data_IF_205985515226
#
_entry.id   IF_205985515226
#
_cell.length_a   1.000
_cell.length_b   1.000
_cell.length_c   1.000
_cell.angle_alpha   90.00
_cell.angle_beta   90.00
_cell.angle_gamma   90.00
#
_symmetry.space_group_name_H-M   'P 1'
#
loop_
_entity.id
_entity.type
_entity.pdbx_description
1 polymer ?
#
# COMPACT_ATOMS: atom_id res chain seq x y z
N UNK A 1 16.60 12.77 -15.85
CA UNK A 1 16.14 12.93 -14.47
C UNK A 1 17.08 11.61 -14.03
N UNK A 2 18.10 12.26 -12.85
CA UNK A 2 19.08 11.11 -12.22
C UNK A 2 18.39 10.33 -11.97
N UNK A 3 18.46 8.67 -12.00
CA UNK A 3 18.16 7.82 -11.13
C UNK A 3 19.22 8.28 -9.86
N UNK A 4 19.01 8.10 -8.61
CA UNK A 4 19.49 7.58 -7.41
C UNK A 4 19.83 6.67 -7.39
N UNK A 5 21.65 6.34 -6.96
CA UNK A 5 22.42 5.25 -6.63
C UNK A 5 21.74 4.15 -6.26
N UNK A 6 21.11 3.08 -7.18
CA UNK A 6 20.65 1.64 -6.72
C UNK A 6 20.31 1.16 -5.40
N UNK A 7 22.02 1.16 -4.19
CA UNK A 7 21.51 1.00 -3.13
C UNK A 7 21.03 1.73 -2.54
N UNK A 8 20.82 3.44 -2.53
CA UNK A 8 20.03 4.15 -1.72
C UNK A 8 18.81 4.14 -1.91
N UNK A 9 18.01 4.00 -3.42
CA UNK A 9 17.15 3.85 -3.51
C UNK A 9 16.35 2.69 -2.44
N UNK A 10 17.78 1.12 -2.14
CA UNK A 10 16.64 0.13 -1.93
C UNK A 10 16.81 0.48 -0.44
N UNK A 11 17.73 1.05 0.17
CA UNK A 11 17.42 1.13 1.79
C UNK A 11 16.40 2.14 2.04
N UNK A 12 15.99 3.22 1.58
CA UNK A 12 14.88 3.99 1.55
C UNK A 12 14.30 3.57 1.45
N UNK A 13 13.62 2.75 0.36
CA UNK A 13 12.66 2.30 -0.06
C UNK A 13 12.02 1.08 1.23
N UNK A 14 13.12 0.04 1.50
CA UNK A 14 12.60 -0.51 2.68
C UNK A 14 12.36 -0.15 4.09
N UNK A 15 13.24 0.90 4.49
CA UNK A 15 13.18 1.50 5.50
C UNK A 15 11.52 2.31 5.28
N UNK A 16 10.80 3.19 3.89
CA UNK A 16 9.88 3.16 4.07
C UNK A 16 8.84 2.32 4.12
N UNK A 17 8.72 1.39 3.58
CA UNK A 17 7.94 0.25 3.89
C UNK A 17 7.61 -0.26 5.59
N UNK A 18 8.93 -0.45 5.82
CA UNK A 18 9.15 -0.60 7.59
C UNK A 18 8.56 0.38 8.44
N UNK A 19 8.66 1.34 7.70
CA UNK A 19 7.77 2.37 8.50
C UNK A 19 6.53 2.31 8.52
N UNK A 20 6.12 2.28 7.66
CA UNK A 20 4.24 2.14 7.20
C UNK A 20 3.85 0.81 7.74
N UNK A 21 3.95 -0.41 7.63
CA UNK A 21 3.64 -1.58 8.37
C UNK A 21 4.04 -1.34 9.90
N UNK A 22 4.79 -1.25 10.22
CA UNK A 22 5.27 -1.40 11.53
C UNK A 22 4.44 -0.38 12.66
N UNK A 23 3.88 1.08 11.83
CA UNK A 23 3.01 1.88 12.67
C UNK A 23 3.80 2.49 13.57
N UNK A 24 5.13 2.36 13.53
CA UNK A 24 6.29 2.57 14.28
C UNK A 24 6.28 4.24 14.62
N UNK A 25 5.34 4.97 15.27
CA UNK A 25 5.82 6.44 15.40
C UNK A 25 7.54 6.32 16.85
N UNK A 26 8.23 6.99 16.31
CA UNK A 26 9.45 7.69 17.03
C UNK A 26 8.90 8.71 16.49
N UNK A 27 9.04 9.81 17.27
CA UNK A 27 7.94 11.01 17.53
C UNK A 27 7.95 12.24 16.19
N UNK A 28 8.65 11.88 14.92
CA UNK A 28 8.92 12.97 13.80
C UNK A 28 8.70 12.60 12.73
N UNK A 29 8.54 10.81 12.51
CA UNK A 29 8.39 9.93 10.74
C UNK A 29 7.08 9.93 10.21
N UNK A 30 6.80 10.17 9.01
CA UNK A 30 5.57 9.79 8.04
C UNK A 30 5.64 8.93 8.60
N UNK A 31 3.96 8.97 9.32
CA UNK A 31 2.85 7.81 9.58
C UNK A 31 1.93 7.81 8.41
N UNK A 32 1.28 7.24 8.13
CA UNK A 32 -0.21 7.35 7.00
C UNK A 32 -1.22 7.67 7.78
N UNK A 33 -1.89 8.22 8.14
CA UNK A 33 -3.23 8.33 9.46
C UNK A 33 -4.20 7.53 7.94
N UNK A 34 -4.44 7.52 6.76
CA UNK A 34 -5.06 6.82 5.78
C UNK A 34 -4.63 5.87 4.77
N UNK A 35 -4.41 4.53 5.41
CA UNK A 35 -3.90 3.30 4.33
C UNK A 35 -5.29 2.73 3.75
N UNK A 36 -5.15 2.26 2.31
CA UNK A 36 -6.43 1.96 1.35
C UNK A 36 -5.45 0.99 1.23
N UNK A 37 -6.18 0.02 1.73
CA UNK A 37 -5.53 -1.60 0.88
C UNK A 37 -6.69 -2.16 -0.49
N UNK A 38 -6.27 -2.17 -1.52
CA UNK A 38 -7.10 -2.58 -2.69
C UNK A 38 -6.30 -3.96 -2.93
N UNK A 39 -7.79 -5.17 -2.79
CA UNK A 39 -7.09 -6.79 -3.05
C UNK A 39 -8.33 -6.82 -4.07
N UNK A 40 -8.00 -8.20 -4.90
CA UNK A 40 -8.80 -8.34 -5.54
C UNK A 40 -9.38 -9.99 -5.31
N UNK A 41 -10.08 -10.56 -5.70
CA UNK A 41 -10.79 -12.29 -5.73
C UNK A 41 -9.43 -12.99 -6.27
N UNK A 42 -8.60 -13.26 -7.08
CA UNK A 42 -7.21 -13.51 -7.29
C UNK A 42 -6.11 -13.56 -6.10
N UNK A 43 -6.23 -12.28 -5.28
CA UNK A 43 -5.48 -12.14 -4.34
C UNK A 43 -5.86 -11.31 -2.88
N UNK A 44 -6.44 -11.93 -2.04
CA UNK A 44 -7.41 -11.60 -0.55
C UNK A 44 -6.10 -10.40 -0.04
N UNK A 45 -6.91 -9.31 0.55
CA UNK A 45 -5.88 -8.92 1.25
C UNK A 45 -5.23 -9.04 3.00
N UNK A 46 -6.05 -10.71 3.35
CA UNK A 46 -5.71 -11.52 4.17
C UNK A 46 -4.50 -11.57 5.25
N UNK A 47 -3.51 -11.65 4.19
CA UNK A 47 -1.77 -12.43 4.54
C UNK A 47 -1.34 -10.77 5.06
N UNK A 48 -1.41 -9.64 4.35
CA UNK A 48 -0.99 -8.44 4.56
C UNK A 48 -1.72 -7.40 6.04
N UNK A 49 -3.25 -7.90 5.68
CA UNK A 49 -3.95 -7.59 7.31
C UNK A 49 -3.67 -8.56 8.46
N UNK A 50 -3.20 -9.66 8.39
CA UNK A 50 -2.52 -10.45 9.59
C UNK A 50 -1.08 -10.18 9.51
N UNK A 51 -0.76 -9.76 8.70
CA UNK A 51 0.85 -9.20 9.06
C UNK A 51 0.66 -7.78 9.66
N UNK A 52 -0.15 -6.64 9.80
CA UNK A 52 -0.42 -5.66 10.55
C UNK A 52 -0.68 -6.00 11.82
N UNK A 53 -1.78 -6.76 11.95
CA UNK A 53 -1.93 -7.58 13.23
C UNK A 53 -0.62 -8.01 14.34
N UNK A 54 0.20 -9.03 13.34
CA UNK A 54 0.94 -9.15 14.17
C UNK A 54 2.13 -8.25 14.47
N UNK A 55 2.54 -7.43 13.82
CA UNK A 55 3.36 -6.41 13.86
C UNK A 55 2.87 -5.37 15.27
N UNK A 56 1.46 -5.06 15.35
CA UNK A 56 0.93 -4.22 16.39
C UNK A 56 0.96 -4.83 17.44
N UNK A 57 0.48 -6.31 17.62
CA UNK A 57 0.90 -7.32 18.94
C UNK A 57 2.44 -7.58 19.77
N UNK A 58 3.56 -7.18 18.61
CA UNK A 58 4.58 -7.57 18.64
C UNK A 58 5.07 -6.05 19.55
N UNK A 59 4.71 -4.39 18.97
CA UNK A 59 4.59 -3.50 19.71
C UNK A 59 3.77 -3.29 20.74
N UNK A 60 2.66 -3.56 20.69
CA UNK A 60 2.27 -3.61 22.14
C UNK A 60 2.60 -3.78 23.39
N UNK A 61 2.92 -4.74 23.59
CA UNK A 61 4.14 -5.34 24.44
C UNK A 61 5.02 -4.05 24.76
N UNK A 62 5.45 -2.80 24.39
CA UNK A 62 6.40 -1.47 24.42
C UNK A 62 6.28 -0.56 24.23
N UNK A 63 5.21 -0.30 23.34
CA UNK A 63 4.66 0.61 22.86
C UNK A 63 2.99 0.82 22.61
N UNK A 64 2.30 -0.04 23.27
CA UNK A 64 1.13 0.13 23.88
C UNK A 64 -0.14 0.56 22.46
N UNK A 65 0.33 0.31 21.95
CA UNK A 65 -0.61 0.51 20.51
C UNK A 65 -2.11 -0.38 20.70
N UNK A 66 -3.26 -0.25 20.68
CA UNK A 66 -4.52 -0.63 20.59
C UNK A 66 -4.90 -0.98 19.71
N UNK A 67 -5.41 -2.41 18.88
CA UNK A 67 -5.87 -2.72 18.41
C UNK A 67 -7.78 -2.81 18.09
N UNK A 68 -8.16 -1.87 17.01
CA UNK A 68 -9.59 -2.08 17.01
C UNK A 68 -10.03 -2.72 15.73
N UNK A 69 -10.85 -3.71 15.73
CA UNK A 69 -10.87 -4.54 14.13
C UNK A 69 -12.32 -4.01 14.20
N UNK A 70 -13.16 -3.65 12.74
CA UNK A 70 -14.43 -3.49 12.26
C UNK A 70 -14.63 -4.63 11.13
N UNK A 71 -16.23 -5.18 11.66
CA UNK A 71 -16.01 -6.57 10.97
C UNK A 71 -17.29 -6.24 9.93
N UNK A 72 -17.21 -6.37 8.51
CA UNK A 72 -18.48 -5.96 8.04
C UNK A 72 -18.52 -7.53 6.63
N UNK A 73 -17.59 -8.15 6.76
CA UNK A 73 -17.66 -9.08 6.40
C UNK A 73 -17.07 -10.20 7.43
N UNK A 74 -16.10 -10.26 8.33
CA UNK A 74 -15.55 -10.97 9.04
C UNK A 74 -16.46 -11.43 10.25
N UNK A 75 -16.85 -12.68 10.28
CA UNK A 75 -17.63 -12.89 11.59
C UNK A 75 -17.15 -12.84 13.14
N UNK A 76 -15.83 -13.47 13.07
CA UNK A 76 -15.10 -13.95 14.01
C UNK A 76 -14.09 -12.70 14.34
N UNK A 77 -13.68 -12.87 15.85
CA UNK A 77 -12.34 -11.73 15.95
C UNK A 77 -11.35 -12.35 15.80
N UNK A 78 -10.54 -11.38 14.60
CA UNK A 78 -9.61 -11.97 14.26
C UNK A 78 -8.15 -12.44 15.29
N UNK A 79 -7.61 -12.74 15.03
CA UNK A 79 -6.28 -12.97 16.36
C UNK A 79 -5.47 -11.96 16.36
N UNK A 80 -5.47 -11.06 17.41
CA UNK A 80 -4.59 -9.91 17.64
C UNK A 80 -5.30 -9.06 17.46
N UNK A 81 -6.70 -8.75 17.41
CA UNK A 81 -7.40 -7.30 17.33
C UNK A 81 -7.42 -7.39 19.07
N UNK A 82 -7.32 -6.11 19.67
CA UNK A 82 -7.92 -5.72 21.27
C UNK A 82 -9.59 -5.96 21.43
N UNK A 83 -9.82 -4.76 20.20
CA UNK A 83 -11.33 -4.81 20.12
C UNK A 83 -12.07 -5.48 19.09
N UNK A 84 -12.91 -5.66 18.95
CA UNK A 84 -14.01 -6.49 17.70
C UNK A 84 -14.98 -6.17 17.50
N UNK A 85 -15.50 -4.77 16.85
CA UNK A 85 -16.74 -4.21 16.49
C UNK A 85 -17.29 -5.04 14.86
N UNK A 86 -18.53 -6.00 15.34
CA UNK A 86 -19.23 -6.37 14.20
C UNK A 86 -20.33 -5.56 13.40
N UNK A 87 -19.40 -5.18 12.63
CA UNK A 87 -20.34 -3.71 12.21
C UNK A 87 -21.29 -4.44 11.10
N UNK A 88 -21.35 -5.72 10.60
CA UNK A 88 -22.73 -6.14 9.78
C UNK A 88 -23.53 -6.49 10.03
N UNK A 89 -23.93 -6.24 11.77
CA UNK A 89 -25.16 -6.34 12.80
C UNK A 89 -25.52 -4.92 12.64
N UNK A 90 -25.29 -3.79 12.49
CA UNK A 90 -25.62 -2.64 12.33
C UNK A 90 -26.13 -2.07 10.61
N UNK A 91 -25.58 -3.19 9.84
CA UNK A 91 -26.03 -3.49 8.10
C UNK A 91 -27.38 -4.19 7.90
N UNK A 92 -27.65 -4.84 8.63
CA UNK A 92 -28.90 -5.51 8.76
C UNK A 92 -30.35 -4.94 9.45
N UNK A 93 -29.95 -4.22 10.13
CA UNK A 93 -31.01 -3.18 10.80
C UNK A 93 -31.90 -2.53 10.41
N UNK A 94 -31.62 -2.11 9.05
CA UNK A 94 -32.26 -1.24 7.94
C UNK A 94 -33.62 -1.76 7.85
N UNK A 95 -33.77 -3.16 7.80
CA UNK A 95 -34.73 -4.18 6.84
C UNK A 95 -36.11 -4.32 7.70
N UNK A 96 -35.62 -4.33 9.06
CA UNK A 96 -36.87 -4.63 10.15
C UNK A 96 -37.68 -3.67 10.90
N UNK A 97 -38.04 -2.68 9.93
CA UNK A 97 -39.01 -2.51 11.49
C UNK A 97 -39.56 -3.59 12.64
N UNK A 98 -39.46 -3.22 13.99
CA UNK A 98 -40.55 -4.04 14.71
C UNK A 98 -39.73 -5.49 15.03
N UNK A 99 -38.62 -5.76 15.89
CA UNK A 99 -37.79 -6.87 16.48
C UNK A 99 -37.15 -6.40 17.53
N UNK A 100 -37.50 -7.62 18.69
CA UNK A 100 -37.06 -7.54 20.04
C UNK A 100 -35.66 -7.85 20.28
N UNK A 101 -34.99 -6.99 20.49
CA UNK A 101 -33.19 -7.35 21.08
C UNK A 101 -32.80 -6.48 22.01
N UNK A 102 -32.46 -7.68 23.08
CA UNK A 102 -31.94 -6.73 24.12
C UNK A 102 -30.39 -6.45 23.98
N UNK A 103 -30.34 -4.79 24.63
CA UNK A 103 -29.12 -4.72 24.23
C UNK A 103 -28.59 -3.29 24.06
N UNK A 104 -28.61 -2.47 24.69
CA UNK A 104 -28.11 -0.75 24.72
C UNK A 104 -28.83 -0.13 23.15
N UNK A 105 -29.98 0.98 23.87
CA UNK A 105 -30.02 2.53 23.50
C UNK A 105 -30.27 2.61 22.63
N UNK A 106 -31.42 2.35 22.29
CA UNK A 106 -32.05 2.97 20.64
C UNK A 106 -32.63 3.98 20.65
N UNK A 107 -31.67 4.76 20.05
CA UNK A 107 -32.07 6.47 19.58
C UNK A 107 -32.54 6.59 18.43
N UNK A 108 -33.86 5.92 17.78
CA UNK A 108 -34.04 6.41 16.90
C UNK A 108 -33.54 7.53 15.88
N UNK A 109 -32.84 6.99 14.45
CA UNK A 109 -32.92 8.19 13.71
C UNK A 109 -30.98 8.86 13.49
N UNK A 110 -30.09 7.95 14.44
CA UNK A 110 -28.83 8.04 14.17
C UNK A 110 -28.40 7.03 13.34
N UNK A 111 -27.65 7.40 12.07
CA UNK A 111 -27.10 6.69 10.89
C UNK A 111 -26.23 5.35 11.20
N UNK A 112 -26.33 4.43 10.54
CA UNK A 112 -25.03 3.03 10.88
C UNK A 112 -24.25 3.65 10.48
N UNK A 113 -23.10 4.75 10.25
CA UNK A 113 -21.98 5.16 10.11
C UNK A 113 -21.51 6.16 11.48
N UNK A 114 -22.98 6.37 12.10
CA UNK A 114 -22.93 7.53 13.44
C UNK A 114 -22.88 6.21 14.40
N UNK A 115 -23.55 5.32 14.90
CA UNK A 115 -23.52 3.86 15.32
C UNK A 115 -21.98 3.27 15.60
N UNK A 116 -21.37 3.44 14.34
CA UNK A 116 -20.21 2.29 14.33
C UNK A 116 -18.96 3.60 15.07
N UNK A 117 -19.11 4.93 14.69
CA UNK A 117 -17.94 5.99 15.05
C UNK A 117 -17.98 6.34 16.75
N UNK A 118 -19.64 6.25 17.17
CA UNK A 118 -19.80 6.33 18.47
C UNK A 118 -18.92 4.79 19.56
N UNK A 119 -19.52 3.25 18.97
CA UNK A 119 -18.76 2.47 19.15
C UNK A 119 -17.66 2.08 19.39
N UNK A 120 -16.93 2.94 18.56
CA UNK A 120 -15.00 2.98 18.40
C UNK A 120 -14.90 4.15 19.17
N UNK A 121 -15.51 5.15 19.02
CA UNK A 121 -15.00 6.60 20.42
C UNK A 121 -15.50 6.25 21.65
N UNK A 122 -16.33 5.25 21.96
CA UNK A 122 -16.15 4.81 23.43
C UNK A 122 -15.44 3.67 24.00
N UNK A 123 -14.73 2.77 22.67
CA UNK A 123 -13.49 2.04 23.22
C UNK A 123 -12.33 2.49 23.41
N UNK A 124 -11.82 3.83 22.43
CA UNK A 124 -10.63 4.34 22.59
C UNK A 124 -10.74 4.89 23.69
N UNK A 125 -12.05 5.63 24.54
CA UNK A 125 -12.07 6.14 25.58
C UNK A 125 -11.99 4.90 27.03
N UNK A 126 -12.39 4.05 26.75
CA UNK A 126 -12.24 3.19 27.85
C UNK A 126 -10.54 2.46 27.99
N UNK A 127 -10.12 2.37 26.64
CA UNK A 127 -8.54 2.15 26.58
C UNK A 127 -7.60 2.54 27.07
N UNK A 128 -7.97 3.97 27.07
CA UNK A 128 -7.10 5.02 27.27
C UNK A 128 -5.58 5.09 27.08
N UNK A 129 -5.48 4.33 25.77
CA UNK A 129 -4.14 4.54 24.72
C UNK A 129 -4.36 5.95 24.31
N UNK A 130 -2.40 6.00 23.72
CA UNK A 130 -2.16 6.76 23.00
C UNK A 130 -2.52 6.50 21.80
N UNK A 131 -1.84 5.45 21.35
CA UNK A 131 -2.30 5.17 19.35
C UNK A 131 -3.17 3.75 19.57
N UNK A 132 -3.66 3.88 18.26
CA UNK A 132 -4.62 3.37 18.02
C UNK A 132 -4.50 2.91 16.89
N UNK A 133 -4.65 1.59 16.36
CA UNK A 133 -4.84 1.11 14.68
C UNK A 133 -6.61 0.51 14.64
N UNK A 134 -7.07 1.32 14.01
CA UNK A 134 -8.25 0.75 13.45
C UNK A 134 -8.16 -0.06 11.91
N UNK A 135 -8.74 -1.09 12.26
CA UNK A 135 -8.75 -1.82 10.77
C UNK A 135 -10.11 -2.13 10.39
N UNK A 136 -10.60 -1.92 9.07
CA UNK A 136 -11.72 -2.36 8.42
C UNK A 136 -11.46 -3.30 7.36
N UNK A 137 -12.16 -4.31 7.46
CA UNK A 137 -12.01 -5.88 6.84
C UNK A 137 -12.87 -5.30 5.47
N UNK A 138 -13.70 -4.36 5.54
CA UNK A 138 -14.35 -4.49 3.89
C UNK A 138 -15.19 -2.79 3.59
N UNK A 139 -14.43 -1.90 2.90
CA UNK A 139 -15.18 -0.53 2.34
C UNK A 139 -16.01 -1.20 1.45
N UNK A 140 -15.98 -1.63 0.41
CA UNK A 140 -16.93 -1.78 -0.31
C UNK A 140 -18.27 -2.10 0.36
N UNK A 141 -18.67 -3.07 1.23
CA UNK A 141 -19.81 -2.43 2.15
C UNK A 141 -20.16 -1.46 2.28
N UNK A 142 -19.21 -0.30 3.09
CA UNK A 142 -19.60 0.84 3.66
C UNK A 142 -20.19 1.62 2.16
N UNK A 143 -19.12 1.42 0.99
CA UNK A 143 -19.28 2.62 -0.15
C UNK A 143 -20.38 1.82 -0.85
N UNK A 144 -21.10 0.72 -0.82
CA UNK A 144 -22.14 0.13 -1.26
C UNK A 144 -23.60 1.07 -0.30
N UNK A 145 -23.22 1.00 0.96
CA UNK A 145 -24.31 1.83 1.64
C UNK A 145 -24.35 3.26 1.43
N UNK A 146 -23.35 3.76 1.35
CA UNK A 146 -23.17 5.40 1.07
C UNK A 146 -23.78 5.61 -0.15
N UNK A 147 -23.89 4.46 -1.38
CA UNK A 147 -24.60 4.74 -2.44
C UNK A 147 -26.17 4.90 -2.28
N UNK A 148 -26.66 3.85 -1.05
CA UNK A 148 -27.90 3.06 -0.97
C UNK A 148 -28.96 5.26 -0.31
N UNK A 149 -29.38 5.30 -0.98
CA UNK A 149 -30.31 6.62 -0.73
C UNK A 149 -30.80 6.48 1.17
N UNK A 150 -31.15 4.97 1.63
CA UNK A 150 -31.56 5.22 2.59
C UNK A 150 -30.74 5.24 3.44
N UNK A 151 -29.69 4.37 3.47
CA UNK A 151 -28.82 4.45 4.93
C UNK A 151 -28.13 6.12 5.39
N UNK A 152 -28.01 6.95 4.51
CA UNK A 152 -27.81 8.19 4.92
C UNK A 152 -26.22 8.32 5.61
N UNK A 153 -25.29 7.44 5.07
CA UNK A 153 -24.15 7.52 4.77
C UNK A 153 -22.99 8.25 4.25
N UNK A 154 -22.16 9.51 4.82
CA UNK A 154 -21.17 10.31 3.99
C UNK A 154 -20.34 9.68 4.50
N UNK A 155 -19.44 9.00 3.39
CA UNK A 155 -17.99 8.30 3.85
C UNK A 155 -16.92 8.91 4.24
N UNK A 156 -16.59 10.03 3.43
CA UNK A 156 -15.70 10.85 4.39
C UNK A 156 -16.11 11.82 5.30
N UNK A 157 -17.17 11.82 5.77
CA UNK A 157 -17.59 11.99 7.15
C UNK A 157 -17.32 11.06 8.09
N UNK A 158 -17.22 9.98 8.02
CA UNK A 158 -17.72 9.00 8.80
C UNK A 158 -16.12 8.51 8.63
N UNK A 159 -15.41 8.44 7.99
CA UNK A 159 -13.98 8.02 7.97
C UNK A 159 -13.23 9.12 8.62
N UNK A 160 -13.62 10.79 8.59
CA UNK A 160 -12.85 11.71 9.49
C UNK A 160 -13.31 11.47 10.99
N UNK A 161 -14.49 10.97 11.36
CA UNK A 161 -15.07 10.69 12.65
C UNK A 161 -14.11 9.87 13.16
N UNK A 162 -13.80 8.67 12.50
CA UNK A 162 -12.88 7.44 12.72
C UNK A 162 -11.44 8.22 13.20
N UNK A 163 -11.07 8.80 12.08
CA UNK A 163 -9.87 9.93 12.79
C UNK A 163 -9.49 10.45 13.29
N UNK A 164 -10.40 11.19 13.94
CA UNK A 164 -10.63 12.53 14.75
C UNK A 164 -11.81 12.66 15.38
N UNK A 165 -12.07 11.49 16.52
CA UNK A 165 -13.46 11.38 17.24
C UNK A 165 -13.75 12.13 17.85
N UNK A 166 -14.85 13.08 17.64
CA UNK A 166 -14.74 14.20 18.82
C UNK A 166 -14.70 13.69 20.07
N UNK A 167 -15.10 12.23 20.64
CA UNK A 167 -15.40 11.92 21.90
C UNK A 167 -13.80 12.18 22.62
N UNK A 168 -12.55 12.15 21.42
CA UNK A 168 -11.35 12.45 22.59
C UNK A 168 -10.52 13.80 21.98
N UNK A 169 -11.82 14.68 22.10
CA UNK A 169 -11.71 16.61 21.63
C UNK A 169 -11.15 17.05 22.39
N UNK A 170 -10.55 17.15 23.44
CA UNK A 170 -10.62 17.88 24.98
C UNK A 170 -10.74 19.33 24.39
N UNK A 171 -11.47 20.29 25.13
CA UNK A 171 -11.80 21.51 24.60
C UNK A 171 -11.48 21.87 26.14
N UNK A 172 -10.42 22.94 25.33
CA UNK A 172 -9.19 23.58 27.04
C UNK A 172 -8.44 22.82 27.38
N UNK A 173 -7.19 22.99 26.63
CA UNK A 173 -5.65 23.06 27.22
C UNK A 173 -4.57 23.05 26.36
N UNK A 174 -3.53 23.83 26.15
CA UNK A 174 -2.58 24.07 25.44
C UNK A 174 -1.78 23.09 24.90
N UNK A 175 -1.21 22.71 23.35
CA UNK A 175 -0.75 21.54 22.97
C UNK A 175 -0.35 20.31 23.85
N UNK A 176 -0.65 19.31 24.56
CA UNK A 176 -0.02 18.05 24.48
C UNK A 176 -0.72 17.09 23.46
N UNK A 177 -0.14 16.50 22.66
CA UNK A 177 -0.11 15.35 21.47
C UNK A 177 -1.16 14.99 21.86
N UNK A 178 -2.21 14.83 20.48
CA UNK A 178 -3.61 14.39 20.77
C UNK A 178 -3.57 12.80 20.61
N UNK A 179 -4.50 11.61 20.91
CA UNK A 179 -4.23 10.53 20.36
C UNK A 179 -3.80 10.05 18.85
N UNK A 180 -2.80 8.94 18.79
CA UNK A 180 -2.40 8.81 17.51
C UNK A 180 -3.37 7.64 16.54
N UNK A 181 -3.78 8.03 15.77
CA UNK A 181 -4.72 6.90 14.96
C UNK A 181 -4.85 6.83 13.62
N UNK A 182 -4.04 5.49 13.23
CA UNK A 182 -3.74 4.88 11.88
C UNK A 182 -5.06 4.03 11.65
N UNK A 183 -6.07 4.16 10.14
CA UNK A 183 -6.52 3.54 9.64
C UNK A 183 -5.91 3.08 8.70
N UNK A 184 -6.31 1.85 8.71
CA UNK A 184 -5.84 0.68 7.44
C UNK A 184 -7.30 0.13 7.06
N UNK A 185 -7.99 -0.09 6.16
CA UNK A 185 -8.82 -0.13 5.74
C UNK A 185 -9.08 -1.14 3.82
N UNK A 186 -9.33 -2.42 3.94
CA UNK A 186 -9.21 -3.16 2.66
C UNK A 186 -10.44 -2.58 2.02
N UNK A 187 -10.70 -2.43 0.37
CA UNK A 187 -11.53 -2.43 -0.43
C UNK A 187 -11.14 -3.56 -1.60
N UNK A 188 -12.48 -4.27 -2.00
CA UNK A 188 -12.55 -5.29 -3.02
C UNK A 188 -12.62 -4.54 -4.15
N UNK A 189 -11.83 -5.02 -5.26
CA UNK A 189 -11.72 -4.35 -6.36
C UNK A 189 -12.79 -4.62 -7.41
N UNK A 190 -13.38 -6.18 -7.12
CA UNK A 190 -14.26 -6.84 -7.91
C UNK A 190 -15.48 -6.94 -7.54
N UNK A 191 -15.47 -6.78 -6.50
CA UNK A 191 -17.22 -6.60 -6.11
C UNK A 191 -17.82 -5.93 -6.69
N UNK A 192 -19.12 -5.97 -7.43
CA UNK A 192 -19.93 -4.39 -7.95
C UNK A 192 -20.25 -3.49 -6.93
N UNK A 193 -20.32 -2.62 -7.13
CA UNK A 193 -21.38 -1.57 -6.34
C UNK A 193 -22.50 -1.65 -6.52
N UNK A 194 -23.91 -1.32 -5.89
CA UNK A 194 -25.14 -1.37 -6.61
C UNK A 194 -25.14 -0.29 -7.37
N UNK A 195 -25.76 -0.47 -9.05
CA UNK A 195 -26.10 0.80 -10.07
C UNK A 195 -27.33 1.21 -9.28
N UNK A 196 -27.78 2.42 -8.99
CA UNK A 196 -29.25 2.73 -9.24
C UNK A 196 -30.11 2.39 -10.44
N UNK A 197 -31.11 1.54 -10.50
CA UNK A 197 -32.02 1.32 -11.42
C UNK A 197 -32.52 2.45 -12.35
N UNK A 198 -32.29 2.53 -13.42
CA UNK A 198 -32.59 3.47 -14.38
C UNK A 198 -34.34 4.26 -14.76
N UNK A 199 -34.66 3.19 -13.97
CA UNK A 199 -36.62 3.66 -14.36
C UNK A 199 -37.23 4.97 -13.46
N UNK A 200 -35.93 5.12 -12.36
CA UNK A 200 -37.09 6.27 -11.45
C UNK A 200 -35.90 7.29 -11.59
N UNK A 201 -36.16 8.29 -12.38
CA UNK A 201 -35.16 9.75 -12.50
C UNK A 201 -35.67 10.57 -11.12
N UNK A 202 -35.17 10.19 -9.76
CA UNK A 202 -35.44 11.98 -8.52
C UNK A 202 -34.49 12.45 -8.77
N UNK A 203 -34.85 14.06 -8.62
CA UNK A 203 -33.85 14.79 -8.78
C UNK A 203 -32.62 14.68 -7.92
N UNK A 204 -32.68 13.89 -7.42
CA UNK A 204 -30.86 13.04 -6.22
C UNK A 204 -29.98 12.74 -7.53
N UNK A 205 -30.55 12.37 -8.73
CA UNK A 205 -29.27 11.69 -9.62
C UNK A 205 -28.82 12.07 -10.47
N UNK A 206 -29.21 13.64 -10.34
CA UNK A 206 -28.84 14.91 -11.06
C UNK A 206 -27.20 15.27 -9.75
N UNK A 207 -27.69 15.58 -8.84
CA UNK A 207 -26.44 15.74 -8.13
C UNK A 207 -25.29 14.55 -8.19
N UNK A 208 -25.34 13.15 -8.07
CA UNK A 208 -24.57 12.57 -8.26
C UNK A 208 -23.57 12.01 -9.33
N UNK A 209 -24.14 12.50 -10.61
CA UNK A 209 -23.43 12.00 -11.59
C UNK A 209 -22.16 13.11 -11.99
N UNK A 210 -22.13 13.99 -10.86
CA UNK A 210 -20.18 14.67 -10.89
C UNK A 210 -19.45 14.25 -10.07
N UNK A 211 -20.50 13.39 -8.65
CA UNK A 211 -19.98 13.00 -8.04
C UNK A 211 -18.30 11.55 -8.26
N UNK A 212 -17.61 11.88 -7.61
CA UNK A 212 -16.02 10.33 -7.57
C UNK A 212 -17.05 9.39 -7.52
N UNK A 213 -16.69 8.33 -8.40
CA UNK A 213 -16.78 6.97 -7.45
C UNK A 213 -16.27 6.60 -6.25
N UNK A 214 -16.71 5.94 -5.44
CA UNK A 214 -16.25 5.35 -4.07
C UNK A 214 -14.85 5.51 -4.68
N UNK A 215 -14.42 4.34 -4.89
CA UNK A 215 -12.88 4.39 -5.01
C UNK A 215 -11.91 4.94 -5.37
N UNK A 216 -12.48 5.94 -6.09
CA UNK A 216 -11.82 7.51 -6.85
C UNK A 216 -11.59 8.37 -4.89
N UNK A 217 -12.53 8.25 -4.81
CA UNK A 217 -13.09 9.17 -3.72
C UNK A 217 -12.06 8.59 -2.37
N UNK A 218 -11.93 7.39 -2.15
CA UNK A 218 -11.10 6.44 -1.35
C UNK A 218 -9.47 6.76 -1.62
N UNK A 219 -9.04 6.39 -2.95
CA UNK A 219 -8.09 6.23 -3.05
C UNK A 219 -7.45 8.07 -3.51
N UNK A 220 -8.50 8.94 -3.50
CA UNK A 220 -7.55 10.70 -3.48
C UNK A 220 -7.44 10.72 -1.77
N UNK A 221 -8.45 10.07 -1.33
CA UNK A 221 -8.36 10.26 0.71
C UNK A 221 -7.20 9.92 1.08
N UNK A 222 -6.84 8.88 0.30
CA UNK A 222 -5.72 7.88 0.97
C UNK A 222 -4.79 8.58 0.77
N UNK A 223 -3.47 8.43 2.01
CA UNK A 223 -2.22 8.96 2.28
C UNK A 223 -1.25 7.82 1.92
N UNK A 224 -1.77 6.57 1.83
CA UNK A 224 -0.99 5.46 1.11
C UNK A 224 -2.06 4.35 0.60
N UNK A 225 -1.97 3.71 -0.60
CA UNK A 225 -2.96 3.30 -0.95
C UNK A 225 -1.46 1.76 -1.62
N UNK A 226 -1.97 0.51 -1.25
CA UNK A 226 -1.35 -0.74 -1.29
C UNK A 226 -2.26 -1.39 -1.91
N UNK A 227 -2.04 -1.86 -3.42
CA UNK A 227 -2.31 -2.91 -4.32
C UNK A 227 -2.04 -4.23 -4.10
N UNK A 228 -2.63 -5.29 -4.01
CA UNK A 228 -2.10 -6.64 -3.63
C UNK A 228 -2.07 -7.77 -4.39
N UNK A 229 -0.99 -8.11 -4.86
CA UNK A 229 -1.14 -8.86 -6.06
C UNK A 229 -0.70 -10.26 -6.25
N UNK A 230 -0.59 -11.09 -6.59
CA UNK A 230 -0.48 -12.92 -6.48
C UNK A 230 0.43 -12.77 -7.34
N UNK A 231 2.18 -13.58 -6.79
CA UNK A 231 3.22 -13.92 -7.00
C UNK A 231 2.79 -14.66 -8.03
N UNK A 232 2.04 -15.63 -8.10
CA UNK A 232 2.46 -16.75 -9.16
C UNK A 232 1.46 -16.13 -10.46
N UNK A 233 0.83 -14.98 -10.50
CA UNK A 233 -0.11 -14.27 -11.77
C UNK A 233 1.13 -13.39 -12.56
N UNK A 234 1.74 -12.88 -11.46
CA UNK A 234 2.99 -11.83 -11.89
C UNK A 234 4.01 -12.81 -12.62
N UNK A 235 4.73 -14.03 -11.71
CA UNK A 235 5.30 -14.63 -12.77
C UNK A 235 4.81 -15.27 -13.83
N UNK A 236 3.72 -15.91 -14.40
CA UNK A 236 3.22 -16.42 -15.42
C UNK A 236 3.67 -15.18 -16.46
N UNK A 237 2.44 -13.80 -16.06
CA UNK A 237 2.71 -12.82 -17.04
C UNK A 237 4.52 -12.51 -17.43
N UNK A 238 5.23 -12.36 -15.98
CA UNK A 238 6.66 -12.08 -16.10
C UNK A 238 7.25 -13.43 -17.42
N UNK A 239 6.79 -14.44 -17.42
CA UNK A 239 7.41 -15.55 -18.16
C UNK A 239 6.58 -15.90 -19.58
N UNK A 240 5.51 -14.71 -19.60
CA UNK A 240 5.01 -14.54 -21.04
C UNK A 240 5.82 -13.87 -22.31
N UNK A 241 5.90 -12.68 -20.52
CA UNK A 241 6.46 -11.26 -21.39
C UNK A 241 8.17 -12.03 -22.02
N UNK A 242 8.41 -12.38 -21.63
CA UNK A 242 10.02 -12.94 -21.66
C UNK A 242 10.39 -13.75 -22.82
N UNK A 243 8.89 -14.63 -23.50
CA UNK A 243 8.88 -15.72 -24.20
C UNK A 243 8.12 -14.80 -25.50
N UNK A 244 7.89 -13.65 -25.13
CA UNK A 244 7.26 -12.90 -26.94
C UNK A 244 5.34 -13.65 -26.66
N UNK A 245 5.54 -14.34 -25.54
CA UNK A 245 3.71 -14.46 -25.65
C UNK A 245 2.54 -13.74 -25.37
N UNK A 246 1.64 -13.66 -25.28
CA UNK A 246 0.34 -12.99 -24.71
C UNK A 246 0.22 -13.07 -23.32
N UNK A 247 -0.06 -12.35 -22.49
CA UNK A 247 -0.05 -12.02 -21.06
C UNK A 247 -1.31 -12.88 -20.62
N UNK A 248 -1.15 -14.21 -20.29
CA UNK A 248 -2.51 -14.68 -19.63
C UNK A 248 -3.59 -13.85 -18.57
N UNK A 249 -4.80 -13.93 -18.82
CA UNK A 249 -5.68 -13.30 -18.03
C UNK A 249 -6.01 -14.54 -17.05
N UNK A 250 -6.60 -13.84 -16.06
CA UNK A 250 -6.81 -14.71 -14.85
C UNK A 250 -8.12 -14.24 -14.17
N UNK A 251 -9.21 -14.69 -13.61
CA UNK A 251 -10.21 -14.64 -13.27
C UNK A 251 -11.42 -14.06 -13.48
N UNK A 252 -11.89 -12.84 -13.23
CA UNK A 252 -13.13 -12.09 -14.00
C UNK A 252 -12.28 -11.37 -15.63
N UNK A 253 -11.24 -11.33 -15.70
CA UNK A 253 -10.46 -10.67 -16.53
C UNK A 253 -10.72 -11.64 -18.27
N UNK A 254 -11.13 -13.27 -17.45
CA UNK A 254 -11.03 -13.86 -18.57
C UNK A 254 -12.42 -13.75 -19.60
N UNK A 255 -13.41 -13.36 -19.19
CA UNK A 255 -14.71 -13.35 -19.35
C UNK A 255 -15.63 -14.33 -19.79
N UNK A 256 -14.90 -15.67 -18.73
CA UNK A 256 -15.23 -16.64 -18.99
C UNK A 256 -16.76 -17.36 -17.73
N UNK A 257 -17.66 -17.49 -18.69
CA UNK A 257 -18.74 -17.93 -18.13
C UNK A 257 -18.58 -18.86 -17.15
N UNK A 258 -19.11 -18.84 -15.89
CA UNK A 258 -18.71 -19.71 -14.55
C UNK A 258 -18.92 -19.52 -13.33
N UNK A 259 -18.58 -19.87 -12.69
CA UNK A 259 -18.49 -19.99 -10.73
C UNK A 259 -17.17 -19.87 -10.83
N UNK A 260 -16.50 -18.38 -9.79
CA UNK A 260 -15.88 -18.07 -9.68
C UNK A 260 -14.71 -19.87 -8.66
N UNK A 261 -14.04 -20.09 -9.04
CA UNK A 261 -13.61 -21.21 -8.07
C UNK A 261 -12.42 -21.14 -7.38
N UNK A 262 -11.64 -20.41 -6.41
CA UNK A 262 -10.14 -19.81 -5.88
C UNK A 262 -9.33 -21.16 -6.16
N UNK A 263 -8.44 -21.09 -6.71
CA UNK A 263 -7.85 -22.15 -7.34
C UNK A 263 -6.68 -22.59 -5.58
N UNK A 264 -7.22 -23.93 -5.42
CA UNK A 264 -6.52 -24.28 -4.60
C UNK A 264 -5.09 -23.93 -4.59
N UNK A 265 -4.00 -23.68 -3.95
CA UNK A 265 -2.65 -23.32 -4.01
C UNK A 265 -1.81 -24.81 -3.74
N UNK A 266 -1.93 -25.48 -4.89
CA UNK A 266 -1.28 -26.99 -5.52
C UNK A 266 0.23 -26.57 -6.27
N UNK A 267 -0.03 -25.33 -6.63
CA UNK A 267 0.93 -24.28 -7.50
C UNK A 267 2.47 -23.90 -7.10
N UNK A 268 2.02 -23.57 -4.98
CA UNK A 268 2.53 -22.52 -4.32
C UNK A 268 2.76 -24.23 -3.24
N UNK A 269 2.71 -25.22 -3.55
CA UNK A 269 3.20 -26.24 -2.82
C UNK A 269 4.92 -26.69 -2.89
N UNK A 270 5.11 -26.28 -4.19
CA UNK A 270 6.24 -26.35 -5.17
C UNK A 270 7.44 -25.58 -4.19
N UNK A 271 7.04 -24.57 -4.38
CA UNK A 271 7.70 -23.40 -4.00
C UNK A 271 8.23 -23.36 -2.35
N UNK A 272 9.84 -23.00 -1.95
CA UNK A 272 10.23 -22.91 -0.67
C UNK A 272 9.32 -21.90 0.40
N UNK A 273 9.40 -22.20 1.40
CA UNK A 273 8.49 -21.36 2.13
C UNK A 273 8.94 -20.07 2.51
N UNK A 274 10.07 -19.47 2.25
CA UNK A 274 10.75 -18.13 1.69
C UNK A 274 10.27 -17.35 0.53
N UNK A 275 9.56 -18.22 -0.65
CA UNK A 275 9.40 -17.77 -1.61
C UNK A 275 8.12 -17.93 -1.91
N UNK A 276 7.30 -18.10 -0.77
CA UNK A 276 5.98 -18.29 -0.64
C UNK A 276 5.55 -16.57 -0.07
N UNK A 277 4.68 -15.61 -0.94
CA UNK A 277 4.08 -14.94 -0.49
C UNK A 277 3.27 -13.78 -0.87
N UNK A 278 2.91 -12.51 -1.13
CA UNK A 278 2.18 -11.60 -1.67
C UNK A 278 3.08 -10.43 -2.34
N UNK A 279 2.97 -10.13 -3.28
CA UNK A 279 3.65 -8.98 -3.41
C UNK A 279 2.61 -7.70 -3.93
N UNK A 280 3.10 -6.60 -2.97
CA UNK A 280 2.36 -5.36 -2.26
C UNK A 280 2.96 -4.19 -3.85
N UNK A 281 2.27 -3.64 -4.15
CA UNK A 281 2.63 -2.46 -4.95
C UNK A 281 1.66 -1.84 -4.05
N UNK A 282 3.18 -0.70 -3.36
CA UNK A 282 3.06 0.86 -2.61
C UNK A 282 3.23 1.73 -3.14
N UNK A 283 1.61 2.98 -3.46
CA UNK A 283 1.81 4.21 -3.53
C UNK A 283 1.72 5.42 -2.08
N UNK A 284 2.69 5.48 -1.95
CA UNK A 284 2.88 6.29 -0.84
C UNK A 284 2.79 7.90 -0.81
N UNK A 285 1.88 8.70 -0.54
CA UNK A 285 2.08 10.16 -0.82
C UNK A 285 2.66 10.90 0.56
N UNK A 286 4.26 11.93 -0.22
CA UNK A 286 4.73 12.57 0.95
C UNK A 286 4.38 13.74 1.11
N UNK A 287 4.86 14.62 1.70
CA UNK A 287 3.95 15.91 2.50
C UNK A 287 4.15 16.88 1.84
N UNK A 288 5.13 16.46 0.64
CA UNK A 288 5.12 17.51 -0.78
C UNK A 288 4.26 17.34 -2.07
N UNK A 289 3.16 16.02 -1.46
CA UNK A 289 2.30 15.61 -2.57
C UNK A 289 2.83 15.08 -3.39
N UNK A 290 4.29 14.88 -3.45
CA UNK A 290 5.01 14.03 -4.80
C UNK A 290 4.37 12.45 -4.08
N UNK A 291 4.04 11.40 -4.71
CA UNK A 291 3.95 9.99 -4.60
C UNK A 291 5.33 9.24 -5.26
N UNK A 292 5.40 8.29 -4.00
CA UNK A 292 6.47 6.74 -4.12
C UNK A 292 5.78 6.14 -4.84
N UNK A 293 6.28 5.70 -5.61
CA UNK A 293 5.79 4.21 -6.38
C UNK A 293 6.68 3.36 -6.33
N UNK A 294 6.40 2.09 -5.44
CA UNK A 294 7.52 0.72 -5.41
C UNK A 294 7.06 -0.32 -5.28
N UNK A 295 7.41 -1.74 -5.42
CA UNK A 295 7.45 -2.67 -5.22
C UNK A 295 8.12 -3.78 -4.50
N UNK A 296 6.98 -4.46 -3.53
CA UNK A 296 7.43 -5.05 -2.33
C UNK A 296 6.85 -6.89 -2.70
N UNK A 297 8.03 -7.30 -1.74
CA UNK A 297 7.32 -8.73 -1.76
C UNK A 297 7.46 -9.47 0.11
N UNK A 298 6.07 -9.16 0.10
CA UNK A 298 5.77 -9.79 1.37
C UNK A 298 5.39 -11.52 1.81
N UNK A 299 6.68 -12.16 2.46
CA UNK A 299 6.60 -13.58 2.59
C UNK A 299 5.56 -13.57 3.40
N UNK A 300 4.77 -14.85 3.44
CA UNK A 300 3.70 -16.02 4.02
C UNK A 300 4.68 -15.95 5.44
N UNK A 301 4.21 -15.71 6.29
CA UNK A 301 4.59 -15.85 7.82
C UNK A 301 3.92 -17.45 8.07
N UNK A 302 4.87 -18.62 7.49
CA UNK A 302 4.51 -19.98 7.94
C UNK A 302 5.25 -19.92 9.24
N UNK A 303 4.49 -20.07 10.51
CA UNK A 303 4.51 -20.06 11.90
C UNK A 303 5.46 -20.96 12.49
N UNK A 304 6.86 -20.48 11.91
CA UNK A 304 8.31 -21.00 12.41
C UNK A 304 9.38 -20.63 11.66
N UNK A 305 9.57 -18.96 12.16
CA UNK A 305 10.62 -18.30 11.97
C UNK A 305 10.70 -18.75 13.92
N UNK A 306 11.66 -20.17 14.18
CA UNK A 306 11.98 -20.55 15.71
C UNK A 306 12.88 -18.64 16.06
N UNK A 307 12.68 -18.79 17.12
CA UNK A 307 13.28 -18.01 18.01
C UNK A 307 14.94 -18.03 17.88
N UNK A 308 16.13 -17.38 17.15
CA UNK A 308 17.09 -17.59 16.96
C UNK A 308 17.32 -16.90 18.27
N UNK A 309 17.95 -17.25 19.35
CA UNK A 309 18.18 -16.21 20.58
C UNK A 309 19.08 -15.33 20.21
N UNK A 310 18.41 -13.80 20.44
CA UNK A 310 19.41 -12.97 20.70
C UNK A 310 19.47 -12.22 19.06
N UNK A 311 19.12 -12.43 18.25
CA UNK A 311 18.67 -11.55 17.01
C UNK A 311 18.10 -10.22 16.58
N UNK A 312 17.80 -9.23 16.43
CA UNK A 312 17.04 -8.09 16.24
C UNK A 312 16.10 -8.88 15.12
N UNK A 313 14.51 -8.71 15.22
CA UNK A 313 13.53 -8.76 14.00
C UNK A 313 14.02 -8.09 12.71
N UNK A 314 14.60 -9.36 11.94
CA UNK A 314 14.99 -9.18 10.63
C UNK A 314 13.67 -8.68 9.89
N UNK A 315 13.44 -7.83 9.73
CA UNK A 315 12.83 -6.84 8.30
C UNK A 315 12.20 -8.31 6.83
N UNK A 316 10.93 -8.42 7.17
CA UNK A 316 11.09 -9.42 6.51
C UNK A 316 10.22 -9.12 4.67
N UNK A 317 10.23 -7.95 4.44
CA UNK A 317 9.95 -7.41 3.50
C UNK A 317 11.28 -7.40 2.79
N UNK A 318 10.96 -7.73 1.07
CA UNK A 318 11.91 -7.38 0.18
C UNK A 318 11.54 -6.35 -0.87
N UNK A 319 12.22 -5.81 -1.79
CA UNK A 319 12.03 -5.32 -3.10
C UNK A 319 11.44 -6.30 -3.41
N UNK A 320 11.10 -6.29 -5.05
CA UNK A 320 10.48 -7.52 -5.58
C UNK A 320 11.49 -7.49 -6.77
N UNK A 321 12.41 -6.74 -7.18
CA UNK A 321 13.70 -6.51 -8.24
C UNK A 321 14.61 -7.30 -7.34
N UNK A 322 14.77 -8.00 -6.14
CA UNK A 322 15.45 -8.71 -5.28
C UNK A 322 14.77 -10.11 -5.67
N UNK A 323 13.97 -10.37 -5.35
CA UNK A 323 13.15 -11.70 -5.36
C UNK A 323 14.00 -12.47 -6.46
N UNK A 324 14.38 -13.94 -6.00
CA UNK A 324 15.05 -14.65 -6.44
C UNK A 324 14.35 -15.04 -7.69
N UNK A 325 13.07 -14.84 -8.30
CA UNK A 325 12.33 -15.14 -9.57
C UNK A 325 12.16 -13.62 -10.17
N UNK A 326 11.99 -12.81 -9.39
CA UNK A 326 12.00 -11.03 -10.50
C UNK A 326 13.36 -11.05 -10.46
N UNK A 327 14.21 -11.32 -9.87
CA UNK A 327 15.83 -10.58 -10.26
C UNK A 327 15.84 -11.01 -12.10
N UNK A 328 16.13 -10.26 -13.02
CA UNK A 328 16.68 -10.29 -14.03
C UNK A 328 18.52 -10.77 -13.92
N UNK A 329 19.00 -11.70 -14.42
CA UNK A 329 19.97 -11.90 -14.57
C UNK A 329 20.65 -10.91 -14.91
N UNK A 330 21.69 -10.78 -14.51
CA UNK A 330 22.79 -9.52 -14.74
C UNK A 330 23.16 -9.62 -15.85
N UNK A 331 22.55 -8.21 -16.55
CA UNK A 331 23.11 -8.90 -18.56
C UNK A 331 24.55 -8.75 -18.58
N UNK A 332 25.65 -9.01 -17.73
CA UNK A 332 26.97 -8.70 -17.37
C UNK A 332 27.97 -9.93 -18.04
N UNK A 333 26.97 -10.74 -17.88
CA UNK A 333 27.60 -12.06 -18.23
C UNK A 333 27.29 -12.62 -19.48
N UNK A 334 26.63 -12.76 -20.31
CA UNK A 334 26.07 -12.19 -21.99
C UNK A 334 26.93 -11.90 -22.62
N UNK A 335 28.03 -10.74 -22.44
CA UNK A 335 28.68 -10.09 -23.25
C UNK A 335 29.63 -11.38 -23.77
N UNK A 336 30.39 -12.47 -22.84
CA UNK A 336 30.75 -13.71 -23.00
C UNK A 336 30.31 -14.30 -24.99
N UNK A 337 29.02 -14.76 -23.75
CA UNK A 337 27.85 -15.32 -24.68
C UNK A 337 28.03 -15.02 -26.12
N UNK A 338 27.54 -13.58 -26.51
CA UNK A 338 27.70 -13.45 -27.77
C UNK A 338 29.07 -13.07 -28.49
N UNK A 339 30.29 -13.45 -27.93
CA UNK A 339 31.34 -13.99 -29.13
C UNK A 339 31.25 -15.04 -30.11
N UNK A 340 30.91 -14.96 -31.43
CA UNK A 340 30.79 -16.14 -31.63
C UNK A 340 28.98 -16.25 -32.78
N UNK A 341 27.99 -15.12 -32.02
CA UNK A 341 26.71 -15.06 -33.33
C UNK A 341 27.44 -14.33 -34.55
N UNK A 342 26.68 -14.20 -35.57
CA UNK A 342 26.55 -13.77 -36.93
C UNK A 342 26.69 -12.44 -36.87
N UNK A 343 26.28 -11.67 -36.17
CA UNK A 343 26.55 -10.16 -35.86
C UNK A 343 26.64 -9.47 -34.80
N UNK A 344 28.16 -9.35 -34.42
CA UNK A 344 28.78 -8.64 -33.46
C UNK A 344 28.80 -7.02 -33.51
N UNK A 345 27.61 -6.67 -33.19
CA UNK A 345 27.47 -5.43 -32.89
C UNK A 345 28.56 -4.20 -31.91
N UNK A 346 29.38 -4.95 -31.83
CA UNK A 346 30.74 -4.43 -30.74
C UNK A 346 31.89 -4.10 -31.80
N UNK A 347 32.73 -2.51 -31.55
CA UNK A 347 33.74 -2.32 -32.41
C UNK A 347 34.70 -3.50 -32.39
N UNK A 348 35.12 -4.24 -33.00
CA UNK A 348 36.34 -4.93 -32.98
C UNK A 348 37.87 -4.09 -32.37
N UNK A 349 38.41 -4.69 -32.03
CA UNK A 349 39.39 -4.18 -31.32
C UNK A 349 40.12 -2.85 -32.18
N UNK A 350 40.13 -3.07 -33.48
CA UNK A 350 40.63 -2.46 -34.53
C UNK A 350 39.91 -1.10 -34.73
N UNK A 351 38.76 -0.95 -35.05
CA UNK A 351 37.83 -0.18 -34.62
C UNK A 351 37.44 0.42 -33.70
N UNK A 352 38.06 0.10 -32.38
CA UNK A 352 38.35 0.63 -31.53
C UNK A 352 39.74 1.73 -31.14
N UNK A 353 40.56 1.06 -30.77
CA UNK A 353 41.69 1.90 -31.33
C UNK A 353 41.46 2.64 -32.62
N UNK A 354 41.08 2.91 -33.64
CA UNK A 354 41.01 3.74 -34.62
C UNK A 354 39.89 4.42 -34.17
N UNK A 355 39.04 4.17 -33.59
CA UNK A 355 37.94 5.55 -33.05
C UNK A 355 39.30 6.56 -31.70
N UNK A 356 39.71 5.95 -30.89
CA UNK A 356 40.58 6.25 -29.74
C UNK A 356 41.51 7.51 -30.73
N UNK A 357 42.44 6.95 -31.68
CA UNK A 357 43.28 7.31 -32.83
C UNK A 357 42.63 8.74 -33.24
N UNK A 358 41.37 9.12 -33.55
CA UNK A 358 40.86 10.28 -33.79
C UNK A 358 40.91 11.32 -32.89
N UNK A 359 41.78 12.15 -33.24
CA UNK A 359 42.24 13.41 -32.55
C UNK A 359 40.77 14.57 -33.17
N UNK A 360 40.16 14.49 -31.80
CA UNK A 360 39.12 15.72 -32.18
C UNK A 360 39.31 17.16 -31.55
N UNK A 361 39.36 18.16 -32.63
CA UNK A 361 39.44 19.41 -31.42
C UNK A 361 38.69 19.64 -30.61
N UNK A 362 39.50 20.15 -29.74
CA UNK A 362 39.05 20.33 -28.68
C UNK A 362 38.20 19.40 -27.56
N UNK A 363 38.45 17.82 -27.93
CA UNK A 363 38.01 16.95 -26.82
C UNK A 363 39.08 16.89 -25.84
N UNK A 364 40.51 17.16 -25.54
CA UNK A 364 41.57 17.16 -24.89
C UNK A 364 40.97 18.27 -23.62
N UNK A 365 40.37 19.71 -23.81
CA UNK A 365 40.00 19.52 -22.80
C UNK A 365 39.12 19.63 -21.98
N UNK A 366 38.32 18.30 -22.07
CA UNK A 366 36.82 17.80 -21.01
C UNK A 366 37.90 16.74 -20.38
N UNK A 367 38.94 16.14 -20.23
CA UNK A 367 39.81 14.95 -19.72
C UNK A 367 40.23 15.75 -18.52
N UNK A 368 40.00 14.86 -17.64
CA UNK A 368 40.22 15.57 -15.73
C UNK A 368 41.50 15.39 -15.72
N UNK A 369 42.32 16.04 -16.12
CA UNK A 369 44.42 16.06 -15.88
C UNK A 369 44.43 16.52 -16.84
N UNK A 370 44.45 18.24 -16.25
CA UNK A 370 45.54 19.37 -16.86
C UNK A 370 45.99 19.34 -18.09
N UNK A 371 45.99 19.26 -19.29
CA UNK A 371 47.16 19.65 -20.02
C UNK A 371 46.86 21.37 -20.66
N UNK A 372 47.74 22.33 -20.33
CA UNK A 372 47.78 23.72 -20.88
C UNK A 372 46.79 23.77 -22.12
N UNK A 373 45.89 23.87 -21.01
CA UNK A 373 44.38 24.68 -22.10
C UNK A 373 43.16 25.18 -21.11
N UNK A 374 43.40 25.63 -20.38
CA UNK A 374 42.41 26.26 -19.81
C UNK A 374 41.00 26.99 -20.33
N UNK A 375 40.61 26.17 -20.67
CA UNK A 375 39.16 26.37 -21.53
C UNK A 375 37.96 24.98 -21.32
N UNK A 376 37.08 25.26 -20.30
CA UNK A 376 36.16 24.51 -19.56
C UNK A 376 35.46 24.13 -18.97
N UNK A 377 36.18 24.83 -17.49
CA UNK A 377 34.94 24.59 -16.42
C UNK A 377 34.42 25.77 -16.24
N UNK A 378 32.87 24.82 -16.48
CA UNK A 378 31.69 25.48 -16.32
C UNK A 378 31.72 25.94 -14.75
N UNK A 379 31.82 27.47 -14.04
CA UNK A 379 31.81 27.83 -13.19
C UNK A 379 29.89 27.89 -13.20
N UNK A 380 29.26 27.38 -12.32
CA UNK A 380 28.24 27.61 -11.87
C UNK A 380 28.11 28.50 -10.65
N UNK A 381 27.41 29.84 -10.84
CA UNK A 381 27.21 30.79 -9.63
C UNK A 381 25.87 30.41 -9.60
N UNK A 382 25.55 30.20 -8.24
CA UNK A 382 24.12 29.95 -7.27
C UNK A 382 23.44 31.03 -7.14
N UNK A 383 21.97 30.91 -7.68
CA UNK A 383 21.20 32.06 -7.90
C UNK A 383 20.38 31.82 -6.64
N UNK A 384 19.57 32.97 -6.25
CA UNK A 384 18.57 33.19 -5.11
C UNK A 384 17.21 32.14 -5.43
N UNK A 385 17.28 32.15 -6.73
CA UNK A 385 16.19 31.41 -6.83
C UNK A 385 16.25 30.25 -7.16
N UNK A 386 17.66 29.69 -7.34
CA UNK A 386 17.51 28.07 -7.02
C UNK A 386 17.19 27.03 -5.62
N UNK A 387 16.11 26.26 -5.36
CA UNK A 387 15.17 25.80 -4.33
C UNK A 387 15.89 24.41 -3.98
N UNK A 388 17.66 24.64 -3.82
CA UNK A 388 18.42 23.88 -2.74
C UNK A 388 17.75 23.47 -1.17
N UNK A 389 17.22 22.47 -1.82
CA UNK A 389 16.78 21.69 0.16
C UNK A 389 17.52 21.54 1.07
N UNK A 390 18.39 21.83 1.88
CA UNK A 390 18.93 21.71 3.04
C UNK A 390 18.66 20.28 3.80
N UNK A 391 17.67 19.37 3.28
CA UNK A 391 17.81 17.99 3.77
C UNK A 391 18.58 17.03 2.60
N UNK A 392 19.35 17.94 1.86
CA UNK A 392 20.17 16.62 0.44
C UNK A 392 21.80 16.66 1.38
N UNK A 393 22.15 17.56 2.21
CA UNK A 393 23.61 17.79 2.44
C UNK A 393 23.87 17.28 3.86
N UNK A 394 22.85 17.00 4.69
CA UNK A 394 23.24 16.47 6.33
C UNK A 394 23.21 14.75 6.65
N UNK A 395 23.78 14.44 5.40
CA UNK A 395 23.85 12.90 6.09
C UNK A 395 25.65 12.02 5.22
#
# INVERSE_FOLDING_TARGET
MSHPPLPHRRTHNLLLISKLLSLSQQQHAQTSPFTLVLDSLEQPARPLTREYLRRARLLSRGAGVVVVFLGFETLTKPVGADYFVPCYRYCQDEGQGQGQGLGLGRRAGMGTGEKIAREVGDILRRSGGKRFLIMIDSLTTLASLSIQPTANLNLTAFLSSLLQPPALQTKGAEQVEGPQISLVAVYHTDVPLPSPPPSTIPSAVLSNSYSPSPLSLLSYLATTVITVHSLPILLAEKSARSKSLAAPSFGLSEETEGVVIGLKPKSLTKLNQGERGVVLELEHRRRSGRGVREWFFLPTSGGTMKKSDGQPFREIVTLLDDHPLFRKSDEGESVEELSGMTFELGLTERQRLEREGVVLPYFDAQKAGGGAGEGGRILYDMGVEDDFDEEEDEI
#
